data_IF_205643109939
#
_entry.id   IF_205643109939
#
_cell.length_a   1.000
_cell.length_b   1.000
_cell.length_c   1.000
_cell.angle_alpha   90.00
_cell.angle_beta   90.00
_cell.angle_gamma   90.00
#
_symmetry.space_group_name_H-M   'P 1'
#
loop_
_entity.id
_entity.type
_entity.pdbx_description
1 polymer ?
#
# COMPACT_ATOMS: atom_id res chain seq x y z
N UNK A 1 22.80 18.28 3.80
CA UNK A 1 22.13 17.01 4.32
C UNK A 1 20.87 16.71 4.43
N UNK A 2 20.49 15.95 2.90
CA UNK A 2 18.97 15.60 2.39
C UNK A 2 19.45 14.18 1.84
N UNK A 3 20.28 13.26 1.81
CA UNK A 3 20.33 12.02 0.99
C UNK A 3 20.76 11.24 1.97
N UNK A 4 19.38 10.70 3.06
CA UNK A 4 20.19 9.52 4.09
C UNK A 4 18.58 9.10 4.98
N UNK A 5 17.74 9.21 3.56
CA UNK A 5 16.23 8.43 4.10
C UNK A 5 15.84 8.10 2.73
N UNK A 6 16.63 7.10 1.68
CA UNK A 6 15.60 6.29 0.53
C UNK A 6 16.34 5.33 -0.06
N UNK A 7 16.22 4.09 1.80
CA UNK A 7 16.93 2.67 1.46
C UNK A 7 16.17 1.91 2.79
N UNK A 8 15.80 2.75 3.84
CA UNK A 8 15.28 2.35 5.11
C UNK A 8 14.24 0.86 4.67
N UNK A 9 14.57 0.08 4.61
CA UNK A 9 13.68 -1.38 4.94
C UNK A 9 13.25 -1.37 6.50
N UNK A 10 11.71 -0.47 6.57
CA UNK A 10 11.22 -0.97 7.58
C UNK A 10 10.77 -2.10 8.50
N UNK A 11 11.17 -3.13 8.84
CA UNK A 11 10.49 -3.50 9.41
C UNK A 11 9.98 -2.92 10.85
N UNK A 12 8.77 -3.75 11.03
CA UNK A 12 8.12 -3.96 12.26
C UNK A 12 7.59 -4.59 12.84
N UNK A 13 8.18 -5.00 14.10
CA UNK A 13 8.76 -6.62 14.56
C UNK A 13 7.52 -6.32 15.62
N UNK A 14 6.30 -6.48 16.34
CA UNK A 14 5.38 -6.83 17.07
C UNK A 14 5.88 -8.14 18.14
N UNK A 15 6.46 -8.13 19.79
CA UNK A 15 5.97 -8.96 20.61
C UNK A 15 4.78 -9.10 20.93
N UNK A 16 3.84 -10.04 21.34
CA UNK A 16 2.62 -9.76 21.80
C UNK A 16 2.08 -8.57 22.55
N UNK A 17 1.43 -8.07 22.35
CA UNK A 17 1.07 -6.96 23.11
C UNK A 17 0.24 -7.58 24.32
N UNK A 18 0.18 -7.63 25.98
CA UNK A 18 -0.60 -8.20 26.33
C UNK A 18 -2.32 -7.32 26.09
N UNK A 19 -3.05 -8.38 25.89
CA UNK A 19 -5.09 -7.87 26.22
C UNK A 19 -4.89 -6.34 26.84
N UNK A 20 -5.24 -5.22 26.47
CA UNK A 20 -5.73 -4.19 26.51
C UNK A 20 -7.17 -4.53 27.78
N UNK A 21 -7.17 -4.07 29.03
CA UNK A 21 -8.65 -3.96 29.40
C UNK A 21 -9.73 -3.66 28.99
N UNK A 22 -11.19 -4.13 28.60
CA UNK A 22 -12.13 -3.59 27.90
C UNK A 22 -12.23 -2.52 28.34
N UNK A 23 -13.21 -1.51 27.25
CA UNK A 23 -13.23 -0.30 27.62
C UNK A 23 -14.78 -0.02 28.32
N UNK A 24 -14.76 0.71 29.55
CA UNK A 24 -16.09 0.41 30.32
C UNK A 24 -16.64 1.70 29.87
N UNK A 25 -17.34 1.93 28.53
CA UNK A 25 -18.56 2.57 28.17
C UNK A 25 -19.81 1.91 29.12
N UNK A 26 -19.85 2.83 30.28
CA UNK A 26 -21.81 2.85 30.83
C UNK A 26 -22.26 3.48 29.60
N UNK A 27 -23.12 2.81 28.59
CA UNK A 27 -24.63 2.84 28.03
C UNK A 27 -25.52 2.94 28.49
N UNK A 28 -26.18 4.21 28.95
CA UNK A 28 -27.80 4.23 29.80
C UNK A 28 -28.62 4.39 28.36
N UNK A 29 -29.33 3.34 28.13
CA UNK A 29 -30.55 3.46 27.37
C UNK A 29 -31.33 4.08 27.82
N UNK A 30 -32.10 5.07 26.92
CA UNK A 30 -33.40 6.03 27.19
C UNK A 30 -33.98 5.45 25.84
N UNK A 31 -35.31 4.71 26.27
CA UNK A 31 -35.94 4.22 25.73
C UNK A 31 -36.77 4.73 23.87
N UNK A 32 -37.46 4.24 23.09
CA UNK A 32 -37.49 4.75 21.86
C UNK A 32 -39.00 4.03 21.97
N UNK A 33 -40.40 4.41 21.98
CA UNK A 33 -41.61 4.44 21.86
C UNK A 33 -41.85 4.32 20.31
N UNK A 34 -42.71 3.33 19.88
CA UNK A 34 -43.42 3.39 18.56
C UNK A 34 -42.80 3.21 17.47
N UNK A 35 -43.71 2.63 16.29
CA UNK A 35 -44.55 1.65 15.95
C UNK A 35 -44.62 1.33 14.78
N UNK A 36 -45.19 0.39 14.03
CA UNK A 36 -45.11 0.61 12.37
C UNK A 36 -44.80 -0.85 11.52
N UNK A 37 -45.68 -1.79 11.70
CA UNK A 37 -46.15 -2.65 10.45
C UNK A 37 -45.12 -3.13 9.43
N UNK A 38 -45.32 -4.36 9.24
CA UNK A 38 -44.60 -5.25 8.29
C UNK A 38 -45.61 -5.51 7.07
N UNK A 39 -44.92 -5.62 6.01
CA UNK A 39 -45.78 -5.75 5.08
C UNK A 39 -44.96 -7.10 4.60
N UNK A 40 -45.44 -8.55 4.26
CA UNK A 40 -45.10 -9.66 3.88
C UNK A 40 -45.26 -9.02 1.95
N UNK A 41 -44.70 -10.02 0.99
CA UNK A 41 -44.99 -10.09 -0.28
C UNK A 41 -44.02 -11.48 -0.64
N UNK A 42 -44.53 -13.06 -0.81
CA UNK A 42 -43.42 -13.41 -1.79
C UNK A 42 -44.21 -14.13 -2.68
N UNK A 43 -43.21 -15.24 -3.50
CA UNK A 43 -43.82 -15.87 -4.63
C UNK A 43 -43.38 -15.03 -6.24
N UNK A 44 -42.91 -16.14 -7.05
CA UNK A 44 -42.19 -17.26 -7.15
C UNK A 44 -41.71 -17.01 -8.56
N UNK A 45 -40.62 -18.25 -9.00
CA UNK A 45 -40.68 -18.85 -10.37
C UNK A 45 -40.31 -18.68 -11.97
N UNK A 46 -39.13 -19.05 -12.26
CA UNK A 46 -38.99 -18.78 -13.51
C UNK A 46 -37.36 -19.85 -13.88
N UNK A 47 -37.56 -20.71 -14.47
CA UNK A 47 -36.56 -21.79 -14.95
C UNK A 47 -36.35 -22.25 -16.43
N UNK A 48 -35.05 -22.21 -16.63
CA UNK A 48 -34.13 -22.62 -17.93
C UNK A 48 -34.77 -22.16 -18.99
N UNK A 49 -34.37 -22.85 -20.45
CA UNK A 49 -33.52 -23.63 -20.43
C UNK A 49 -31.78 -23.61 -21.23
N UNK A 50 -30.95 -24.10 -21.08
CA UNK A 50 -29.48 -24.85 -22.34
C UNK A 50 -29.37 -24.83 -23.37
N UNK A 51 -28.43 -24.74 -24.46
CA UNK A 51 -27.46 -24.75 -25.53
C UNK A 51 -26.74 -25.42 -25.90
N UNK A 52 -26.23 -26.81 -25.90
CA UNK A 52 -24.95 -27.60 -26.20
C UNK A 52 -24.39 -27.16 -27.59
N UNK A 53 -23.10 -27.18 -28.27
CA UNK A 53 -22.14 -27.92 -28.09
C UNK A 53 -21.11 -27.77 -29.03
N UNK A 54 -20.27 -28.37 -29.08
CA UNK A 54 -19.48 -28.95 -29.52
C UNK A 54 -18.32 -29.51 -29.32
N UNK A 55 -17.67 -30.62 -28.69
CA UNK A 55 -15.90 -31.17 -28.74
C UNK A 55 -15.47 -31.91 -30.11
N UNK A 56 -13.89 -31.61 -30.77
CA UNK A 56 -13.41 -32.97 -30.96
C UNK A 56 -11.70 -32.41 -31.13
N UNK A 57 -11.16 -32.64 -30.49
CA UNK A 57 -10.29 -33.78 -30.25
C UNK A 57 -9.03 -33.90 -31.44
N UNK A 58 -7.83 -34.02 -31.33
CA UNK A 58 -6.94 -34.51 -32.13
C UNK A 58 -5.33 -34.20 -31.67
N UNK A 59 -4.27 -34.72 -30.80
CA UNK A 59 -3.61 -35.51 -31.03
C UNK A 59 -2.22 -34.84 -31.36
N UNK A 60 -1.14 -34.87 -30.64
CA UNK A 60 -0.36 -35.50 -30.08
C UNK A 60 0.97 -36.15 -30.64
N UNK A 61 2.42 -36.02 -31.18
CA UNK A 61 3.53 -36.20 -31.56
C UNK A 61 4.34 -35.80 -31.27
N UNK A 62 5.38 -36.71 -31.05
CA UNK A 62 6.04 -37.34 -29.65
C UNK A 62 8.11 -36.92 -30.35
N UNK A 63 8.50 -36.73 -29.48
CA UNK A 63 10.55 -36.65 -29.54
C UNK A 63 10.69 -37.90 -30.79
N UNK A 64 12.17 -37.39 -30.69
CA UNK A 64 13.41 -37.82 -29.57
C UNK A 64 14.97 -36.69 -29.55
N UNK A 65 15.61 -36.29 -29.50
CA UNK A 65 16.81 -36.77 -29.05
C UNK A 65 17.78 -36.56 -27.77
N UNK A 66 18.68 -37.99 -27.53
CA UNK A 66 19.62 -37.96 -26.28
C UNK A 66 20.16 -37.04 -26.22
N UNK A 67 21.19 -36.73 -25.29
CA UNK A 67 22.61 -36.21 -25.40
C UNK A 67 23.16 -36.39 -23.43
N UNK A 68 23.66 -37.43 -23.44
CA UNK A 68 24.25 -38.01 -22.04
C UNK A 68 25.47 -36.94 -21.94
N UNK A 69 25.68 -36.91 -20.83
CA UNK A 69 26.74 -36.28 -20.19
C UNK A 69 26.90 -36.56 -18.86
N UNK A 70 27.77 -37.58 -17.93
CA UNK A 70 28.23 -37.86 -16.97
C UNK A 70 28.55 -36.31 -16.10
N UNK A 71 28.47 -36.33 -15.00
CA UNK A 71 29.12 -36.56 -13.65
C UNK A 71 30.38 -35.44 -13.10
N UNK A 72 30.02 -34.72 -12.38
CA UNK A 72 31.05 -34.05 -12.03
C UNK A 72 30.23 -33.21 -10.92
N UNK A 73 30.41 -34.01 -9.31
CA UNK A 73 30.06 -33.66 -8.08
C UNK A 73 30.45 -32.24 -7.60
N UNK A 74 29.77 -31.04 -7.02
CA UNK A 74 30.22 -29.48 -6.54
C UNK A 74 28.98 -29.16 -5.88
N UNK A 75 27.97 -29.79 -5.77
CA UNK A 75 26.32 -29.18 -4.89
C UNK A 75 26.63 -27.87 -4.11
N UNK A 76 27.81 -27.04 -3.96
CA UNK A 76 27.41 -26.03 -2.96
C UNK A 76 26.11 -25.72 -3.53
N UNK A 77 25.28 -25.39 -2.07
CA UNK A 77 23.61 -24.74 -2.28
C UNK A 77 24.32 -23.17 -2.46
N UNK A 78 23.81 -22.92 -3.68
CA UNK A 78 23.98 -21.31 -4.12
C UNK A 78 22.80 -21.20 -2.61
N UNK A 79 23.27 -20.30 -2.16
CA UNK A 79 22.50 -19.89 -0.66
C UNK A 79 22.13 -18.58 -1.71
N UNK A 80 20.70 -18.98 -2.06
CA UNK A 80 20.37 -18.08 -2.83
C UNK A 80 19.74 -16.56 -1.63
N UNK A 81 20.81 -15.64 -2.35
CA UNK A 81 20.96 -14.31 -1.14
C UNK A 81 20.25 -13.32 -1.09
N UNK A 82 19.52 -13.56 -0.24
CA UNK A 82 18.35 -12.81 0.00
C UNK A 82 18.36 -11.15 -0.39
N UNK A 83 17.34 -10.52 -1.20
CA UNK A 83 17.78 -9.17 -1.57
C UNK A 83 17.55 -8.22 -0.25
N UNK A 84 17.08 -8.56 0.82
CA UNK A 84 16.69 -7.71 2.25
C UNK A 84 18.40 -8.14 2.91
N UNK A 85 18.70 -6.97 3.76
CA UNK A 85 19.89 -7.29 3.80
C UNK A 85 19.76 -7.96 5.55
N UNK A 86 18.82 -7.90 5.96
CA UNK A 86 18.27 -8.23 7.31
C UNK A 86 18.77 -9.67 7.38
N UNK A 87 17.84 -10.48 6.26
CA UNK A 87 17.47 -11.47 5.88
C UNK A 87 18.52 -12.50 6.05
N UNK A 88 19.56 -11.70 5.07
CA UNK A 88 21.29 -12.31 5.04
C UNK A 88 22.19 -12.12 6.18
N UNK A 89 21.52 -11.47 7.29
CA UNK A 89 22.26 -11.19 8.47
C UNK A 89 22.06 -12.25 9.48
N UNK A 90 20.62 -12.77 9.30
CA UNK A 90 19.51 -14.06 9.96
C UNK A 90 20.25 -14.89 9.58
N UNK A 91 20.54 -16.19 10.82
CA UNK A 91 20.85 -17.85 10.53
C UNK A 91 19.75 -18.31 10.17
N UNK A 92 18.45 -18.01 11.22
CA UNK A 92 16.80 -18.05 10.78
C UNK A 92 16.23 -17.63 11.74
N UNK A 93 15.53 -17.17 11.32
CA UNK A 93 13.95 -16.08 11.57
C UNK A 93 13.34 -16.60 13.44
N UNK A 94 13.24 -17.37 13.51
CA UNK A 94 13.01 -18.33 14.90
C UNK A 94 13.69 -18.47 16.03
N UNK A 95 14.80 -18.58 15.27
CA UNK A 95 16.37 -19.11 16.03
C UNK A 95 16.68 -17.71 17.10
N UNK A 96 16.88 -16.83 15.91
CA UNK A 96 17.10 -15.27 15.86
C UNK A 96 16.46 -14.69 16.67
N UNK A 97 15.16 -15.11 17.02
CA UNK A 97 13.87 -14.73 17.52
C UNK A 97 12.64 -14.99 17.78
N UNK A 98 13.17 -16.07 18.70
CA UNK A 98 12.07 -17.10 19.11
C UNK A 98 10.52 -16.60 19.85
N UNK A 99 10.51 -15.07 20.20
CA UNK A 99 9.30 -14.39 20.69
C UNK A 99 8.38 -13.42 19.25
N UNK A 100 8.61 -13.67 18.05
CA UNK A 100 8.20 -13.29 16.81
C UNK A 100 6.87 -13.94 16.72
N UNK A 101 5.85 -13.15 16.87
CA UNK A 101 4.73 -13.89 16.46
C UNK A 101 3.96 -12.95 14.87
N UNK A 102 4.38 -11.89 14.51
CA UNK A 102 4.41 -11.34 13.29
C UNK A 102 5.22 -10.24 12.18
N UNK A 103 5.07 -10.50 11.43
CA UNK A 103 6.66 -8.89 10.65
C UNK A 103 5.55 -8.44 10.10
N UNK A 104 5.60 -7.01 9.75
CA UNK A 104 5.29 -5.89 8.48
C UNK A 104 6.42 -5.92 7.52
N UNK A 105 6.31 -6.19 6.94
CA UNK A 105 7.23 -5.81 5.24
C UNK A 105 6.58 -4.62 5.05
N UNK A 106 7.38 -3.42 5.28
CA UNK A 106 6.84 -2.42 4.12
C UNK A 106 7.50 -1.74 2.94
N UNK A 107 6.72 -2.10 2.05
CA UNK A 107 7.23 -2.57 0.58
C UNK A 107 6.68 -1.07 -0.13
N UNK A 108 6.73 -0.82 -1.75
CA UNK A 108 5.38 0.58 -1.97
C UNK A 108 4.67 -0.36 -3.50
N UNK A 109 4.00 0.30 -3.48
CA UNK A 109 2.96 0.28 -4.90
C UNK A 109 4.31 0.85 -6.49
N UNK A 110 5.58 1.45 -6.13
CA UNK A 110 6.32 1.32 -7.24
C UNK A 110 6.22 -0.56 -7.36
N UNK A 111 6.16 -1.67 -7.05
CA UNK A 111 6.25 -2.68 -7.30
C UNK A 111 5.85 -3.23 -8.98
N UNK A 112 4.71 -2.50 -8.72
CA UNK A 112 3.55 -2.88 -10.01
C UNK A 112 3.74 -2.20 -11.41
N UNK A 113 4.65 -1.29 -11.10
CA UNK A 113 5.19 -0.87 -12.48
C UNK A 113 4.18 0.20 -13.07
N UNK A 114 4.23 0.19 -14.39
CA UNK A 114 3.29 1.27 -15.41
C UNK A 114 2.30 0.13 -15.63
N UNK A 115 1.16 0.92 -15.77
CA UNK A 115 0.00 -0.09 -16.00
C UNK A 115 -0.95 0.83 -16.95
N UNK A 116 -0.61 2.19 -17.74
CA UNK A 116 -1.26 2.81 -18.19
C UNK A 116 -2.54 3.26 -17.68
N UNK A 117 -2.38 3.74 -16.33
CA UNK A 117 -3.56 4.07 -15.58
C UNK A 117 -4.81 2.88 -15.06
N UNK A 118 -4.92 2.05 -15.39
CA UNK A 118 -5.90 0.94 -15.13
C UNK A 118 -5.51 0.27 -14.01
N UNK A 119 -6.66 -0.04 -12.75
CA UNK A 119 -6.56 -0.46 -11.75
C UNK A 119 -6.16 -1.63 -11.40
N UNK A 120 -5.45 -1.30 -10.26
CA UNK A 120 -4.35 -2.70 -10.13
C UNK A 120 -4.88 -3.26 -8.53
N UNK A 121 -4.68 -4.28 -8.01
CA UNK A 121 -4.87 -5.16 -6.59
C UNK A 121 -3.55 -5.80 -6.55
N UNK A 122 -3.48 -6.44 -5.35
CA UNK A 122 -2.73 -7.39 -4.72
C UNK A 122 -2.04 -8.44 -5.59
N UNK A 123 -3.05 -8.98 -6.36
CA UNK A 123 -2.68 -9.76 -7.54
C UNK A 123 -2.22 -9.29 -8.78
N UNK A 124 -2.15 -8.50 -9.17
CA UNK A 124 -1.63 -8.00 -10.01
C UNK A 124 -0.22 -7.76 -10.40
N UNK A 125 -0.12 -8.39 -11.54
CA UNK A 125 1.06 -8.17 -12.42
C UNK A 125 2.40 -7.27 -11.71
N UNK A 126 3.55 -7.75 -11.56
CA UNK A 126 4.65 -6.82 -11.10
C UNK A 126 5.31 -6.52 -12.24
N UNK A 127 5.39 -5.23 -12.60
CA UNK A 127 6.57 -4.60 -13.89
C UNK A 127 7.29 -4.26 -13.33
N UNK A 128 8.55 -4.19 -12.47
CA UNK A 128 9.42 -3.25 -11.87
C UNK A 128 10.36 -2.70 -12.97
N UNK A 129 10.57 -1.31 -13.42
CA UNK A 129 11.51 -0.83 -14.64
C UNK A 129 12.93 -0.73 -13.79
N UNK A 130 12.73 -0.73 -12.38
CA UNK A 130 14.02 0.25 -12.00
C UNK A 130 15.00 -0.89 -10.89
N UNK A 131 16.04 -0.75 -10.83
CA UNK A 131 16.47 -1.62 -10.11
C UNK A 131 16.48 -1.42 -8.64
N UNK A 132 15.79 -0.37 -7.84
CA UNK A 132 15.13 -0.37 -6.77
C UNK A 132 13.96 -1.21 -6.58
N UNK A 133 12.98 -0.96 -7.20
CA UNK A 133 11.82 -1.55 -7.97
C UNK A 133 11.95 -3.66 -7.82
N UNK A 134 13.07 -3.59 -8.50
CA UNK A 134 13.31 -5.19 -8.76
C UNK A 134 13.79 -6.10 -7.64
N UNK A 135 14.41 -5.32 -6.59
CA UNK A 135 15.18 -5.31 -5.77
C UNK A 135 14.21 -5.29 -4.36
N UNK A 136 13.14 -4.50 -4.69
CA UNK A 136 11.72 -4.48 -3.38
C UNK A 136 10.99 -6.28 -3.47
N UNK A 137 10.55 -6.38 -5.41
CA UNK A 137 10.31 -7.25 -5.51
C UNK A 137 11.18 -8.24 -5.11
N UNK A 138 11.90 -8.60 -4.76
CA UNK A 138 13.03 -9.89 -4.55
C UNK A 138 12.92 -9.87 -3.19
N UNK A 139 12.61 -8.69 -2.42
CA UNK A 139 12.55 -8.82 -0.77
C UNK A 139 11.28 -9.33 -0.47
N UNK A 140 10.42 -8.78 -1.28
CA UNK A 140 8.55 -8.95 -0.87
C UNK A 140 8.68 -10.94 -0.79
N UNK A 141 9.37 -11.32 -1.94
CA UNK A 141 9.72 -12.83 -1.86
C UNK A 141 10.08 -13.49 -1.18
N UNK A 142 11.11 -13.06 -1.07
CA UNK A 142 12.01 -13.79 0.14
C UNK A 142 11.50 -13.12 1.53
N UNK A 143 10.54 -12.07 1.91
CA UNK A 143 10.11 -12.32 3.17
C UNK A 143 9.08 -13.10 3.55
N UNK A 144 8.21 -13.59 2.45
CA UNK A 144 7.07 -14.73 1.55
C UNK A 144 7.56 -15.52 2.16
N UNK A 145 8.69 -16.11 1.85
CA UNK A 145 9.75 -17.79 1.57
C UNK A 145 10.07 -18.01 3.12
N UNK A 146 10.67 -17.12 3.65
CA UNK A 146 10.79 -17.15 5.36
C UNK A 146 9.70 -17.14 6.39
N UNK A 147 8.61 -16.53 6.21
CA UNK A 147 7.41 -16.38 6.89
C UNK A 147 6.58 -18.11 6.37
N UNK A 148 7.22 -18.70 5.54
CA UNK A 148 6.57 -20.38 5.21
C UNK A 148 7.01 -21.02 5.90
N UNK A 149 8.57 -20.92 5.77
CA UNK A 149 9.57 -22.15 6.71
C UNK A 149 9.36 -21.21 8.04
N UNK A 150 9.33 -20.27 8.65
CA UNK A 150 9.14 -20.44 9.73
C UNK A 150 8.13 -20.06 10.37
N UNK A 151 6.81 -20.49 9.93
CA UNK A 151 5.36 -20.67 10.39
C UNK A 151 5.18 -19.19 11.46
N UNK A 152 6.12 -18.08 10.85
CA UNK A 152 5.59 -16.62 11.54
C UNK A 152 4.36 -16.14 10.08
N UNK A 153 3.36 -15.43 10.22
CA UNK A 153 2.97 -14.60 9.62
C UNK A 153 3.52 -13.50 9.10
N UNK A 154 3.90 -13.00 7.64
CA UNK A 154 4.29 -12.05 7.28
C UNK A 154 3.30 -11.16 6.31
N UNK A 155 3.28 -9.75 6.87
CA UNK A 155 2.27 -8.56 6.20
C UNK A 155 3.90 -8.36 5.05
N UNK A 156 2.91 -8.04 3.52
CA UNK A 156 4.04 -6.87 2.66
C UNK A 156 3.06 -6.26 2.71
N UNK A 157 3.12 -4.55 3.21
CA UNK A 157 2.30 -3.59 2.81
C UNK A 157 2.90 -2.93 1.78
N UNK A 158 2.44 -2.73 0.35
CA UNK A 158 2.81 -2.07 -0.21
C UNK A 158 1.98 -0.59 -0.07
N UNK A 159 3.29 0.43 0.29
CA UNK A 159 2.61 1.59 0.58
C UNK A 159 2.68 2.96 -0.45
N UNK A 160 1.60 3.60 -0.65
CA UNK A 160 1.40 4.57 -1.50
C UNK A 160 2.38 5.99 -1.65
N UNK A 161 2.28 6.66 -2.24
CA UNK A 161 2.78 8.41 -1.50
C UNK A 161 2.68 8.96 -0.23
N UNK A 162 3.43 8.77 0.51
CA UNK A 162 3.40 8.97 1.96
C UNK A 162 3.34 10.84 2.47
N UNK A 163 2.20 10.78 2.42
CA UNK A 163 2.20 12.48 3.52
C UNK A 163 1.53 12.46 4.22
N UNK A 164 1.80 13.50 5.14
CA UNK A 164 1.52 14.11 6.28
C UNK A 164 2.39 15.16 7.28
N UNK A 165 2.05 15.44 9.05
CA UNK A 165 2.92 16.52 8.93
C UNK A 165 4.51 16.82 8.74
N UNK A 166 4.21 18.63 8.57
CA UNK A 166 5.83 18.38 7.35
C UNK A 166 6.06 17.88 6.22
N UNK A 167 5.78 17.48 5.78
CA UNK A 167 5.80 16.50 4.10
C UNK A 167 3.95 16.19 3.46
N UNK A 168 3.67 17.66 3.46
CA UNK A 168 2.04 17.50 2.57
C UNK A 168 2.03 18.79 1.53
N UNK A 169 1.05 19.21 1.29
CA UNK A 169 1.26 20.25 -0.20
C UNK A 169 1.04 21.83 0.25
N UNK A 170 0.20 22.21 1.49
CA UNK A 170 0.41 22.87 2.33
C UNK A 170 1.89 23.30 2.73
N UNK A 171 2.41 22.60 3.63
CA UNK A 171 4.06 23.20 3.91
C UNK A 171 5.06 23.30 2.81
N UNK A 172 4.44 22.51 1.16
CA UNK A 172 5.44 23.03 -0.22
C UNK A 172 5.08 24.09 -0.35
N UNK A 173 3.82 24.72 -0.36
CA UNK A 173 2.99 25.90 -0.07
C UNK A 173 3.69 27.09 0.25
N UNK A 174 3.92 26.54 1.46
CA UNK A 174 4.50 28.11 2.37
C UNK A 174 5.89 28.17 2.12
N UNK A 175 7.08 26.95 1.95
CA UNK A 175 8.31 26.84 1.64
C UNK A 175 8.57 27.56 -0.06
N UNK A 176 7.33 28.09 -1.15
CA UNK A 176 7.37 28.01 -2.12
C UNK A 176 8.35 26.82 -3.20
N UNK A 177 8.20 25.63 -2.76
CA UNK A 177 8.51 24.37 -3.30
C UNK A 177 7.14 23.56 -4.16
N UNK A 178 6.24 24.37 -3.78
CA UNK A 178 5.00 23.54 -4.54
C UNK A 178 5.05 23.42 -5.80
N UNK A 179 4.59 22.39 -6.51
CA UNK A 179 4.83 22.58 -8.38
C UNK A 179 3.65 22.15 -8.86
N UNK A 180 2.83 22.62 -10.13
CA UNK A 180 2.03 22.16 -10.49
C UNK A 180 2.43 21.65 -11.78
N UNK A 181 3.07 20.07 -11.97
CA UNK A 181 3.27 19.61 -13.28
C UNK A 181 1.86 19.25 -13.71
N UNK A 182 1.81 19.16 -14.86
CA UNK A 182 0.72 18.48 -15.43
C UNK A 182 1.03 17.58 -16.91
N UNK A 183 0.90 16.65 -16.74
CA UNK A 183 0.68 15.07 -17.67
C UNK A 183 -0.70 14.81 -17.71
N UNK A 184 -1.41 14.72 -18.89
CA UNK A 184 -2.66 14.08 -19.33
C UNK A 184 -2.39 12.90 -18.83
N UNK A 185 -3.72 12.69 -18.13
CA UNK A 185 -4.11 11.39 -17.24
C UNK A 185 -3.26 10.28 -16.47
N UNK A 186 -2.35 11.58 -15.70
CA UNK A 186 -1.21 10.75 -15.08
C UNK A 186 -2.03 11.47 -13.41
N UNK A 187 -1.82 9.86 -12.65
CA UNK A 187 -2.52 9.99 -11.48
C UNK A 187 -1.30 9.41 -10.28
N UNK A 188 -1.48 9.87 -8.87
CA UNK A 188 -0.27 9.30 -8.19
C UNK A 188 -1.50 9.04 -7.06
N UNK A 189 -1.04 7.81 -6.13
CA UNK A 189 -1.66 7.02 -5.54
C UNK A 189 -0.81 7.73 -4.17
N UNK A 190 -1.87 7.82 -2.99
CA UNK A 190 -1.62 8.71 -1.86
C UNK A 190 -1.49 7.91 -0.32
N UNK A 191 -0.86 8.42 0.52
CA UNK A 191 -1.04 7.47 1.96
C UNK A 191 -1.17 7.85 2.73
N UNK A 192 -2.05 8.92 4.08
CA UNK A 192 -1.63 9.47 4.94
C UNK A 192 -0.98 8.81 6.14
N UNK A 193 0.12 9.04 6.57
CA UNK A 193 1.06 8.24 7.46
C UNK A 193 0.65 7.69 8.92
N UNK A 194 -0.94 8.21 9.35
CA UNK A 194 -1.71 7.99 10.06
C UNK A 194 -1.98 6.68 10.12
N UNK A 195 -2.65 6.64 8.80
CA UNK A 195 -3.22 5.34 8.04
C UNK A 195 -2.39 4.10 7.65
N UNK A 196 -0.76 4.26 7.57
CA UNK A 196 -0.10 3.93 7.20
C UNK A 196 -0.09 2.80 8.97
N UNK A 197 0.14 3.94 10.33
CA UNK A 197 0.17 3.31 11.32
C UNK A 197 -0.58 2.58 12.04
N UNK A 198 -2.17 2.97 11.67
CA UNK A 198 -3.58 2.26 11.98
C UNK A 198 -3.56 1.07 11.04
N UNK A 199 -3.23 0.85 9.72
CA UNK A 199 -2.92 -0.76 9.21
C UNK A 199 -1.78 -1.52 9.78
N UNK A 200 -1.31 -0.97 10.33
CA UNK A 200 0.00 -1.79 10.58
C UNK A 200 -0.11 -2.04 11.91
N UNK A 201 -1.02 -1.38 12.76
CA UNK A 201 -1.69 -2.08 13.86
C UNK A 201 -2.66 -2.87 13.57
N UNK A 202 -3.78 -2.74 13.06
CA UNK A 202 -4.59 -3.39 12.43
C UNK A 202 -3.83 -5.03 11.88
N UNK A 203 -3.08 -4.83 11.43
CA UNK A 203 -2.60 -6.49 10.43
C UNK A 203 -1.77 -7.30 11.79
N UNK A 204 -1.11 -6.50 12.47
CA UNK A 204 -0.13 -6.85 13.52
C UNK A 204 -0.97 -7.47 14.78
N UNK A 205 -2.08 -6.77 15.57
CA UNK A 205 -3.14 -7.41 16.36
C UNK A 205 -3.98 -8.27 15.78
N UNK A 206 -3.51 -9.06 14.41
CA UNK A 206 -4.28 -9.70 14.50
C UNK A 206 -3.74 -11.28 13.54
N UNK A 207 -2.56 -10.69 13.43
CA UNK A 207 -1.21 -11.67 13.24
C UNK A 207 -1.74 -11.91 11.84
N UNK A 208 -2.14 -11.15 11.01
CA UNK A 208 -2.79 -11.38 9.38
C UNK A 208 -1.37 -11.20 8.66
N UNK A 209 -1.07 -12.26 7.79
CA UNK A 209 -0.52 -12.33 6.79
C UNK A 209 -0.52 -12.02 5.06
N UNK A 210 0.13 -12.34 4.13
CA UNK A 210 -0.54 -11.79 2.74
C UNK A 210 0.17 -10.46 2.67
N UNK A 211 -0.25 -9.97 1.08
CA UNK A 211 0.50 -8.72 0.29
C UNK A 211 -0.76 -7.72 0.91
N UNK A 212 -1.16 -6.43 1.01
CA UNK A 212 -1.89 -5.48 1.15
C UNK A 212 -1.55 -4.51 0.44
N UNK A 213 -2.36 -3.57 -0.05
CA UNK A 213 -2.24 -1.80 -0.42
C UNK A 213 -2.36 -1.25 0.34
N UNK A 214 -1.90 -0.36 0.96
CA UNK A 214 -1.94 0.52 1.65
C UNK A 214 -1.76 2.15 0.93
N UNK A 215 -3.09 2.24 0.72
CA UNK A 215 -3.07 3.81 0.28
C UNK A 215 -4.45 4.15 0.13
N UNK A 216 -5.17 5.61 0.13
CA UNK A 216 -6.23 6.02 0.17
C UNK A 216 -6.68 5.76 -0.97
N UNK A 217 -8.19 6.33 -1.17
CA UNK A 217 -9.52 6.15 -2.05
C UNK A 217 -9.28 6.65 -3.00
N UNK A 218 -8.17 7.64 -3.16
CA UNK A 218 -8.55 8.54 -4.33
C UNK A 218 -7.06 8.61 -4.97
N UNK A 219 -6.96 8.05 -5.85
CA UNK A 219 -5.97 8.38 -6.88
C UNK A 219 -6.16 9.40 -7.87
N UNK A 220 -5.26 10.74 -7.68
CA UNK A 220 -5.27 11.55 -8.37
C UNK A 220 -4.25 12.35 -8.86
N UNK A 221 -4.88 13.49 -9.75
CA UNK A 221 -3.37 14.19 -10.78
C UNK A 221 -3.15 14.71 -9.24
N UNK A 222 -1.47 15.16 -9.63
CA UNK A 222 -0.47 15.97 -8.27
C UNK A 222 -1.44 17.40 -8.19
N UNK A 223 -1.48 18.18 -9.64
CA UNK A 223 -1.86 19.12 -9.21
C UNK A 223 -3.16 19.76 -8.76
N UNK A 224 -4.08 18.84 -8.26
CA UNK A 224 -5.01 18.85 -7.99
C UNK A 224 -4.87 18.93 -6.72
N UNK A 225 -4.15 18.02 -5.80
CA UNK A 225 -3.90 18.42 -4.52
C UNK A 225 -2.93 19.61 -3.85
N UNK A 226 -2.47 20.21 -4.86
CA UNK A 226 -1.93 22.10 -4.53
C UNK A 226 -2.88 22.72 -4.59
N UNK A 227 -3.45 22.32 -5.39
CA UNK A 227 -4.80 23.63 -5.95
C UNK A 227 -5.84 23.39 -4.68
N UNK A 228 -6.32 22.65 -4.35
CA UNK A 228 -6.92 22.11 -3.27
C UNK A 228 -6.19 22.53 -1.72
N UNK A 229 -5.12 22.51 -1.66
CA UNK A 229 -3.76 23.12 -0.23
C UNK A 229 -3.77 24.67 -0.56
N UNK A 230 -3.66 25.40 -1.72
CA UNK A 230 -3.90 26.49 -1.82
C UNK A 230 -4.82 27.14 -1.54
N UNK A 231 -6.15 26.78 -2.23
CA UNK A 231 -7.68 27.21 -1.59
C UNK A 231 -7.96 27.18 0.02
N UNK A 232 -7.72 26.09 0.71
CA UNK A 232 -7.44 26.02 1.75
C UNK A 232 -6.56 27.42 2.82
N UNK A 233 -5.32 27.44 2.17
CA UNK A 233 -4.91 28.77 2.92
C UNK A 233 -5.15 29.91 2.27
N UNK A 234 -6.00 30.22 1.59
CA UNK A 234 -6.14 31.08 0.76
C UNK A 234 -5.34 32.13 0.18
N UNK A 235 -4.21 31.77 -0.89
CA UNK A 235 -3.50 31.70 -1.39
C UNK A 235 -3.39 31.58 -3.13
N UNK A 236 -3.28 32.00 -3.94
CA UNK A 236 -3.01 31.60 -5.46
C UNK A 236 -1.96 30.32 -5.15
N UNK A 237 -2.56 29.48 -6.40
CA UNK A 237 -1.40 28.16 -6.53
C UNK A 237 -0.24 28.71 -7.44
N UNK A 238 0.74 28.26 -7.54
CA UNK A 238 1.41 28.29 -8.52
C UNK A 238 0.91 27.73 -10.19
N UNK A 239 1.28 28.59 -10.91
CA UNK A 239 0.81 28.54 -12.38
C UNK A 239 1.26 26.76 -12.96
N UNK A 240 0.14 25.98 -13.91
CA UNK A 240 0.36 25.00 -14.29
C UNK A 240 1.80 24.87 -15.14
N UNK A 241 3.07 23.65 -14.95
CA UNK A 241 4.02 23.50 -15.76
C UNK A 241 3.76 21.95 -17.02
N UNK A 242 3.40 22.19 -18.12
CA UNK A 242 3.54 21.03 -18.46
C UNK A 242 4.78 20.01 -18.40
N UNK A 243 4.26 18.94 -18.29
CA UNK A 243 5.17 17.66 -18.04
C UNK A 243 6.60 17.75 -18.95
N UNK A 244 6.51 18.00 -20.08
CA UNK A 244 7.67 17.82 -20.88
C UNK A 244 8.59 19.77 -20.66
N UNK A 245 8.05 20.94 -20.32
CA UNK A 245 8.99 21.88 -19.73
C UNK A 245 9.21 21.51 -18.65
N UNK A 246 9.29 20.58 -17.63
CA UNK A 246 9.61 20.60 -16.10
C UNK A 246 10.62 19.74 -16.15
N UNK A 247 11.92 20.86 -15.80
CA UNK A 247 13.40 20.11 -15.08
C UNK A 247 12.72 19.19 -13.78
N UNK A 248 13.67 18.23 -13.73
CA UNK A 248 13.76 17.21 -13.08
C UNK A 248 14.58 16.36 -12.84
N UNK A 249 14.90 15.63 -11.34
CA UNK A 249 16.07 14.91 -11.38
C UNK A 249 15.37 13.24 -11.98
N UNK A 250 16.38 13.19 -12.66
CA UNK A 250 16.12 11.41 -12.87
C UNK A 250 15.34 10.60 -11.94
N UNK A 251 15.30 10.90 -10.85
CA UNK A 251 14.83 9.98 -9.45
C UNK A 251 13.31 10.98 -10.07
N UNK A 252 13.42 11.78 -9.53
CA UNK A 252 11.91 12.70 -9.78
C UNK A 252 10.96 12.34 -11.13
N UNK A 253 11.87 12.14 -12.00
CA UNK A 253 10.90 11.60 -13.64
C UNK A 253 10.58 9.93 -13.76
N UNK A 254 11.52 9.36 -12.83
CA UNK A 254 10.82 8.11 -12.36
C UNK A 254 10.03 7.60 -12.42
N UNK A 255 9.22 8.40 -11.38
CA UNK A 255 7.83 8.21 -10.73
C UNK A 255 6.67 8.72 -11.88
N UNK A 256 7.07 9.46 -12.98
CA UNK A 256 6.36 10.03 -14.25
C UNK A 256 6.07 9.05 -15.20
N UNK A 257 6.94 7.98 -15.36
CA UNK A 257 7.46 6.59 -16.07
C UNK A 257 6.08 5.69 -15.72
N UNK A 258 5.60 5.68 -14.72
CA UNK A 258 4.81 4.62 -14.46
C UNK A 258 3.27 5.45 -13.95
N UNK A 259 1.78 5.03 -14.72
CA UNK A 259 0.82 5.18 -14.38
C UNK A 259 -0.29 4.24 -13.91
N UNK A 260 -0.88 4.33 -12.45
CA UNK A 260 -1.58 3.00 -12.14
C UNK A 260 -2.35 3.52 -10.87
N UNK A 261 -3.78 3.30 -11.01
CA UNK A 261 -4.88 3.51 -9.72
C UNK A 261 -4.57 2.02 -8.74
N UNK A 262 -4.09 2.60 -7.32
CA UNK A 262 -4.08 1.25 -6.97
C UNK A 262 -5.40 0.65 -5.84
N UNK A 263 -5.61 -0.43 -6.16
CA UNK A 263 -7.10 -0.38 -5.13
C UNK A 263 -6.84 -0.86 -3.97
N UNK A 264 -7.66 0.09 -2.85
CA UNK A 264 -7.34 -0.53 -1.02
C UNK A 264 -8.40 -1.80 -0.50
N UNK A 265 -9.05 -2.39 -1.76
CA UNK A 265 -10.56 -3.44 -1.74
C UNK A 265 -9.77 -4.19 -0.72
N UNK A 266 -8.80 -5.27 -0.76
CA UNK A 266 -8.75 -6.32 0.30
C UNK A 266 -8.42 -5.57 1.63
N UNK A 267 -7.63 -4.85 1.93
CA UNK A 267 -7.78 -4.13 3.24
C UNK A 267 -8.50 -3.67 4.02
N UNK A 268 -9.77 -2.98 2.91
CA UNK A 268 -11.05 -2.71 3.54
C UNK A 268 -11.78 -3.83 3.83
N UNK A 269 -11.69 -4.86 2.84
CA UNK A 269 -12.79 -5.92 3.16
C UNK A 269 -12.13 -6.79 4.74
N UNK A 270 -10.95 -6.76 4.70
CA UNK A 270 -10.26 -7.56 5.88
C UNK A 270 -11.12 -6.71 7.07
N UNK A 271 -11.73 -5.56 7.25
CA UNK A 271 -12.52 -4.69 8.10
C UNK A 271 -11.50 -3.54 8.64
N UNK A 272 -10.20 -3.05 7.96
CA UNK A 272 -9.69 -1.66 8.18
C UNK A 272 -10.62 -0.79 7.84
N UNK A 273 -10.74 0.56 8.36
CA UNK A 273 -10.92 1.84 8.18
C UNK A 273 -10.25 2.87 8.32
N UNK A 274 -9.92 3.32 6.91
CA UNK A 274 -8.84 4.74 7.12
C UNK A 274 -9.67 5.96 7.63
N UNK A 275 -8.62 6.49 8.65
CA UNK A 275 -9.15 7.39 9.19
C UNK A 275 -8.76 8.81 8.17
N UNK A 276 -8.51 8.83 6.80
CA UNK A 276 -8.06 9.75 5.52
C UNK A 276 -8.76 8.73 4.16
N UNK A 277 -9.49 8.83 3.66
CA UNK A 277 -9.78 8.18 2.96
C UNK A 277 -9.75 9.09 1.55
N UNK A 278 -9.47 10.25 1.71
CA UNK A 278 -8.97 10.92 0.56
C UNK A 278 -7.73 11.95 1.12
N UNK A 279 -7.15 12.72 -0.05
CA UNK A 279 -6.07 13.94 0.17
C UNK A 279 -6.82 15.21 0.96
N UNK A 280 -8.37 15.43 0.41
CA UNK A 280 -8.90 16.36 1.28
C UNK A 280 -9.46 16.68 2.96
N UNK A 281 -9.43 15.27 3.06
CA UNK A 281 -10.25 15.27 4.70
C UNK A 281 -8.84 15.73 5.30
N UNK A 282 -8.08 14.92 5.01
CA UNK A 282 -6.61 14.68 5.50
C UNK A 282 -5.85 16.15 5.91
N UNK A 283 -6.18 17.00 4.45
CA UNK A 283 -5.62 18.36 4.14
C UNK A 283 -6.43 19.52 5.56
N UNK A 284 -7.71 19.60 5.38
CA UNK A 284 -8.52 20.35 5.98
C UNK A 284 -8.48 19.64 7.79
N UNK A 285 -8.15 18.40 8.04
CA UNK A 285 -7.69 18.06 9.52
C UNK A 285 -6.26 18.80 10.23
N UNK A 286 -5.12 18.64 9.01
CA UNK A 286 -4.06 19.21 9.76
C UNK A 286 -3.80 20.84 9.62
N UNK A 287 -4.81 21.34 8.60
CA UNK A 287 -4.64 22.49 8.35
C UNK A 287 -5.59 23.19 9.93
N UNK A 288 -6.45 22.72 10.22
CA UNK A 288 -7.38 23.11 11.37
C UNK A 288 -6.53 22.65 12.41
N UNK A 289 -6.23 21.46 12.90
CA UNK A 289 -5.10 21.43 13.96
C UNK A 289 -3.65 22.24 14.06
N UNK A 290 -3.63 22.69 12.72
CA UNK A 290 -1.77 23.13 12.78
C UNK A 290 -0.60 22.11 12.73
N UNK A 291 -1.05 20.82 12.57
CA UNK A 291 -0.16 19.76 12.78
C UNK A 291 0.28 19.84 11.02
N UNK A 292 -0.09 20.70 9.68
CA UNK A 292 0.60 20.40 8.38
C UNK A 292 1.99 20.79 8.40
N UNK A 293 2.83 21.60 9.47
CA UNK A 293 4.01 21.78 9.99
C UNK A 293 5.06 20.90 10.09
N UNK A 294 4.48 19.84 10.59
CA UNK A 294 5.18 19.03 11.35
C UNK A 294 6.34 19.57 12.66
N UNK A 295 6.35 20.25 13.11
CA UNK A 295 6.73 20.90 14.18
C UNK A 295 6.34 20.73 16.04
N UNK A 296 5.43 19.87 15.86
CA UNK A 296 4.60 19.47 16.76
C UNK A 296 4.01 20.63 17.44
N UNK A 297 3.55 21.67 16.84
CA UNK A 297 3.27 22.95 17.21
C UNK A 297 1.57 22.80 17.39
N UNK A 298 0.83 21.65 17.02
CA UNK A 298 -0.63 20.79 17.05
C UNK A 298 -1.20 21.67 18.33
N UNK A 299 -1.84 22.77 18.91
CA UNK A 299 -2.71 22.88 19.45
C UNK A 299 -2.93 22.65 20.68
N UNK A 300 -2.19 23.17 21.75
CA UNK A 300 -3.12 23.80 22.92
C UNK A 300 -3.75 25.07 22.51
N UNK A 301 -4.87 25.18 22.17
CA UNK A 301 -5.49 26.77 21.50
C UNK A 301 -7.24 26.03 21.81
N UNK A 302 -7.84 26.18 22.74
CA UNK A 302 -9.03 27.13 23.01
C UNK A 302 -10.20 26.47 22.46
N UNK A 303 -10.95 25.97 23.58
CA UNK A 303 -12.22 26.20 23.73
C UNK A 303 -12.16 25.34 25.77
#
# INVERSE_FOLDING_TARGET
MADALEATTHLVVSAAPSPPPPPRFAWSPSPVNGGGSAVEAGRDLGSSPAKRGVRRTGEASASPREGTAEGGGGGGLERNISADPLLRLLPDLRSAMPSLHWVGYLSTVGVYGNHDGAWVDEESELRPKTARATARVDAERDWLAVAAGANVPVAVLRLAGIYGPGRNALANLERGTAKRTVKPGQVFNRIHVADIAGALAFLGGREMGGVFNVTDDEPGPPQDVVTYAASLMGVVPPREVPYGEVEMTPMARSFWSDNKRVSNAKLKAAGYRFRFPDHRGALEAMWRDGSWRGDGSGGTGGE
#
